data_IF_908233924911
#
_entry.id   IF_908233924911
#
_cell.length_a   1.000
_cell.length_b   1.000
_cell.length_c   1.000
_cell.angle_alpha   90.00
_cell.angle_beta   90.00
_cell.angle_gamma   90.00
#
_symmetry.space_group_name_H-M   'P 1'
#
loop_
_entity.id
_entity.type
_entity.pdbx_description
1 polymer ?
#
# COMPACT_ATOMS: atom_id res chain seq x y z
N UNK A 1 9.13 5.01 5.54
CA UNK A 1 8.38 6.41 5.61
C UNK A 1 8.94 7.51 5.15
N UNK A 2 8.18 8.07 4.52
CA UNK A 2 8.53 9.33 4.35
C UNK A 2 7.71 10.89 5.18
N UNK A 3 8.00 12.11 4.80
CA UNK A 3 8.07 13.11 5.73
C UNK A 3 6.22 13.27 5.54
N UNK A 4 5.95 13.80 4.05
CA UNK A 4 5.00 13.86 3.60
C UNK A 4 3.68 12.86 3.94
N UNK A 5 3.93 11.75 4.20
CA UNK A 5 3.06 10.66 4.00
C UNK A 5 2.38 10.42 5.80
N UNK A 6 3.52 11.02 6.74
CA UNK A 6 3.58 11.09 8.00
C UNK A 6 2.40 12.72 8.38
N UNK A 7 2.71 13.72 7.60
CA UNK A 7 1.73 14.82 7.59
C UNK A 7 0.23 14.40 6.71
N UNK A 8 0.17 13.55 5.75
CA UNK A 8 -1.04 13.16 5.32
C UNK A 8 -1.79 12.18 6.41
N UNK A 9 -1.05 11.25 6.85
CA UNK A 9 -1.88 10.67 8.18
C UNK A 9 -2.34 11.58 9.06
N UNK A 10 -1.63 12.52 10.01
CA UNK A 10 -2.44 13.75 10.72
C UNK A 10 -3.54 14.25 10.16
N UNK A 11 -2.96 14.72 9.08
CA UNK A 11 -4.63 15.26 8.10
C UNK A 11 -5.78 14.61 8.61
N UNK A 12 -5.53 13.10 8.25
CA UNK A 12 -6.95 12.23 8.12
C UNK A 12 -7.13 11.88 9.53
N UNK A 13 -6.64 11.61 10.60
CA UNK A 13 -6.60 11.96 12.12
C UNK A 13 -7.18 12.88 12.26
N UNK A 14 -7.29 14.33 12.07
CA UNK A 14 -8.05 15.10 12.60
C UNK A 14 -9.11 15.70 11.72
N UNK A 15 -8.99 15.20 10.45
CA UNK A 15 -10.29 15.63 9.53
C UNK A 15 -11.34 14.61 9.88
N UNK A 16 -10.73 13.37 10.13
CA UNK A 16 -12.17 12.35 10.24
C UNK A 16 -12.44 11.62 11.53
N UNK A 17 -11.48 12.18 12.56
CA UNK A 17 -11.59 11.47 13.69
C UNK A 17 -11.49 9.93 13.86
N UNK A 18 -10.66 9.48 13.28
CA UNK A 18 -10.23 7.98 12.74
C UNK A 18 -9.03 7.51 12.84
N UNK A 19 -8.68 6.04 13.57
CA UNK A 19 -7.40 6.29 13.84
C UNK A 19 -6.63 5.58 12.18
N UNK A 20 -5.48 6.33 12.13
CA UNK A 20 -4.42 6.31 11.13
C UNK A 20 -3.14 5.30 11.42
N UNK A 21 -3.19 4.16 10.71
CA UNK A 21 -2.07 3.20 11.24
C UNK A 21 -0.89 3.32 9.96
N UNK A 22 0.06 3.76 10.11
CA UNK A 22 1.11 3.76 9.08
C UNK A 22 2.00 2.53 9.57
N UNK A 23 2.00 1.55 7.42
CA UNK A 23 2.71 0.60 7.32
C UNK A 23 3.57 0.92 6.74
N UNK A 24 4.96 0.38 6.87
CA UNK A 24 6.38 0.66 5.63
C UNK A 24 5.68 0.01 4.45
N UNK A 25 5.75 0.49 3.20
CA UNK A 25 5.49 -0.31 1.98
C UNK A 25 6.60 -0.77 1.15
N UNK A 26 7.86 -0.44 1.58
CA UNK A 26 9.07 -1.00 1.30
C UNK A 26 9.09 -2.31 0.85
N UNK A 27 9.55 -2.59 -0.87
CA UNK A 27 9.59 -3.48 -1.37
C UNK A 27 8.40 -4.06 -2.61
N UNK A 28 7.51 -3.07 -2.71
CA UNK A 28 6.30 -3.69 -3.57
C UNK A 28 6.05 -3.23 -4.78
N UNK A 29 6.83 -2.36 -5.21
CA UNK A 29 6.84 -1.96 -6.69
C UNK A 29 7.54 -3.08 -7.43
N UNK A 30 8.96 -3.63 -6.78
CA UNK A 30 9.02 -4.93 -7.76
C UNK A 30 8.38 -5.71 -7.54
N UNK A 31 8.06 -6.52 -6.97
CA UNK A 31 6.92 -7.67 -6.56
C UNK A 31 5.54 -7.03 -7.67
N UNK A 32 5.10 -6.05 -7.58
CA UNK A 32 4.23 -6.08 -8.72
C UNK A 32 4.27 -5.74 -9.55
N UNK A 33 5.33 -5.58 -10.27
CA UNK A 33 5.45 -5.78 -11.61
C UNK A 33 6.03 -6.79 -12.11
N UNK A 34 6.39 -7.52 -11.34
CA UNK A 34 7.00 -8.98 -11.30
C UNK A 34 5.44 -9.95 -11.68
N UNK A 35 4.72 -9.75 -11.16
CA UNK A 35 3.35 -10.06 -10.88
C UNK A 35 2.87 -9.83 -12.23
N UNK A 36 2.42 -8.27 -12.41
CA UNK A 36 2.16 -7.99 -13.65
C UNK A 36 2.82 -9.07 -15.12
N UNK A 37 4.07 -8.23 -15.04
CA UNK A 37 4.51 -9.37 -15.84
C UNK A 37 3.98 -10.25 -16.56
N UNK A 38 3.75 -11.54 -15.06
CA UNK A 38 3.50 -12.77 -15.60
C UNK A 38 2.09 -12.72 -16.17
N UNK A 39 1.05 -11.88 -15.38
CA UNK A 39 -0.17 -11.93 -16.03
C UNK A 39 -0.29 -11.77 -17.98
N UNK A 40 1.15 -10.91 -18.34
CA UNK A 40 1.07 -10.51 -19.82
C UNK A 40 0.90 -9.10 -19.80
N UNK A 41 0.65 -8.41 -18.53
CA UNK A 41 -0.18 -7.13 -18.79
C UNK A 41 0.88 -6.18 -19.50
N UNK A 42 0.66 -5.66 -20.60
CA UNK A 42 1.64 -4.39 -20.97
C UNK A 42 2.09 -3.45 -20.00
N UNK A 43 3.46 -2.76 -20.11
CA UNK A 43 3.79 -1.73 -19.22
C UNK A 43 3.72 -0.59 -19.08
N UNK A 44 2.63 0.00 -20.30
CA UNK A 44 2.01 1.28 -20.15
C UNK A 44 0.15 1.05 -19.12
N UNK A 45 -0.19 -0.34 -19.14
CA UNK A 45 -0.93 -0.66 -18.44
C UNK A 45 -0.94 -0.75 -16.67
N UNK A 46 0.11 -1.81 -16.69
CA UNK A 46 0.51 -2.18 -15.63
C UNK A 46 1.16 -0.31 -14.62
N UNK A 47 1.24 0.67 -15.51
CA UNK A 47 1.13 1.93 -14.69
C UNK A 47 -0.03 2.30 -13.99
N UNK A 48 -1.56 1.92 -14.76
CA UNK A 48 -2.46 2.17 -14.34
C UNK A 48 -2.74 0.84 -12.91
N UNK A 49 -2.10 0.30 -12.80
CA UNK A 49 -2.58 -0.63 -11.54
C UNK A 49 -1.49 -0.32 -10.33
N UNK A 50 -0.32 0.03 -10.64
CA UNK A 50 0.65 0.24 -9.78
C UNK A 50 0.05 0.55 -8.21
N UNK A 51 -0.92 1.52 -8.64
CA UNK A 51 -1.09 2.38 -7.22
C UNK A 51 -2.17 1.71 -6.31
N UNK A 52 -2.97 0.75 -7.68
CA UNK A 52 -3.63 -0.37 -6.52
C UNK A 52 -2.92 -1.58 -6.05
N UNK A 53 -2.18 -2.03 -6.60
CA UNK A 53 -1.25 -2.84 -5.94
C UNK A 53 -0.19 -2.71 -4.76
N UNK A 54 -0.45 -1.50 -4.59
CA UNK A 54 0.75 -1.00 -3.67
C UNK A 54 -0.33 -0.82 -2.39
N UNK A 55 -1.39 0.05 -2.56
CA UNK A 55 -2.57 -0.19 -1.50
C UNK A 55 -3.05 -1.49 -1.39
N UNK A 56 -3.37 -2.66 -2.16
CA UNK A 56 -3.26 -4.20 -1.21
C UNK A 56 -2.46 -4.46 -0.88
N UNK A 57 -1.08 -4.51 -1.25
CA UNK A 57 -0.04 -4.75 0.01
C UNK A 57 0.06 -4.51 1.42
N UNK A 58 -0.11 -2.93 1.30
CA UNK A 58 -0.38 -1.85 2.46
C UNK A 58 -1.14 -2.56 3.30
N UNK A 59 -2.57 -3.14 2.66
CA UNK A 59 -3.39 -3.73 3.51
C UNK A 59 -4.04 -4.95 3.91
N UNK A 60 -2.34 -6.03 3.21
CA UNK A 60 -1.80 -7.39 3.47
C UNK A 60 -1.29 -7.01 4.76
N UNK A 61 0.40 -6.24 4.22
CA UNK A 61 0.97 -6.23 5.72
C UNK A 61 -0.01 -5.75 6.73
N UNK A 62 -0.61 -4.93 6.74
CA UNK A 62 -1.21 -4.59 7.89
C UNK A 62 -2.28 -5.85 8.47
N UNK A 63 -2.42 -6.49 7.95
CA UNK A 63 -3.13 -7.61 8.14
C UNK A 63 -2.44 -8.96 8.85
N UNK A 64 -0.83 -9.08 8.35
CA UNK A 64 -0.02 -9.46 8.49
C UNK A 64 0.68 -9.50 9.93
N UNK A 65 0.49 -8.15 10.33
CA UNK A 65 1.05 -7.99 11.63
C UNK A 65 -0.10 -7.67 12.74
N UNK A 66 -1.36 -7.66 12.76
CA UNK A 66 -2.20 -7.37 13.63
C UNK A 66 -2.38 -9.23 14.02
N UNK A 67 -2.03 -9.70 15.40
CA UNK A 67 -2.28 -10.98 15.49
C UNK A 67 -3.65 -11.39 15.45
N UNK A 68 -3.80 -12.24 14.51
CA UNK A 68 -5.14 -13.05 14.14
C UNK A 68 -5.48 -13.90 15.19
N UNK A 69 -6.42 -12.84 16.22
CA UNK A 69 -6.87 -13.72 17.42
C UNK A 69 -7.74 -14.84 16.76
N UNK A 70 -7.75 -16.04 16.79
CA UNK A 70 -9.05 -16.71 16.31
C UNK A 70 -10.19 -16.87 16.80
#
# INVERSE_FOLDING_TARGET
MTRLSKLFARRLEGRYRINVVMVDERYTTRSARSALDELGINRKQQDHFIDQIAAQHILQSFFDHVPTTP
#
